data_IF_318856732075
#
_entry.id   IF_318856732075
#
_cell.length_a   1.000
_cell.length_b   1.000
_cell.length_c   1.000
_cell.angle_alpha   90.00
_cell.angle_beta   90.00
_cell.angle_gamma   90.00
#
_symmetry.space_group_name_H-M   'P 1'
#
loop_
_entity.id
_entity.type
_entity.pdbx_description
1 polymer ?
#
# COMPACT_ATOMS: atom_id res chain seq x y z
N UNK A 1 -4.91 34.20 2.91
CA UNK A 1 -4.47 32.39 2.32
C UNK A 1 -5.20 31.45 2.30
N UNK A 2 -5.51 31.41 1.45
CA UNK A 2 -6.21 30.45 0.61
C UNK A 2 -6.20 29.48 0.46
N UNK A 3 -5.85 28.36 1.38
CA UNK A 3 -5.69 27.07 1.12
C UNK A 3 -6.10 25.73 1.80
N UNK A 4 -7.32 24.97 1.10
CA UNK A 4 -7.93 24.28 1.97
C UNK A 4 -8.28 22.92 0.43
N UNK A 5 -8.50 22.95 -0.94
CA UNK A 5 -8.27 21.88 -1.70
C UNK A 5 -7.31 21.37 -2.31
N UNK A 6 -6.00 22.29 -2.13
CA UNK A 6 -5.02 22.33 -2.83
C UNK A 6 -3.76 21.39 -1.73
N UNK A 7 -4.10 21.33 -0.48
CA UNK A 7 -3.23 20.58 0.68
C UNK A 7 -3.46 18.64 0.53
N UNK A 8 -4.49 18.30 0.42
CA UNK A 8 -4.61 16.86 0.16
C UNK A 8 -3.73 16.81 -1.45
N UNK A 9 -4.15 17.22 -2.39
CA UNK A 9 -3.50 17.36 -3.96
C UNK A 9 -1.75 17.64 -3.67
N UNK A 10 -1.34 17.88 -3.05
CA UNK A 10 0.11 18.43 -2.71
C UNK A 10 0.84 17.04 -1.98
N UNK A 11 0.11 16.71 -0.67
CA UNK A 11 0.14 15.41 0.11
C UNK A 11 0.51 14.41 -0.85
N UNK A 12 -0.44 13.74 -1.92
CA UNK A 12 -0.34 12.47 -2.46
C UNK A 12 -0.20 13.10 -3.61
N UNK A 13 0.47 13.83 -4.65
CA UNK A 13 1.13 14.14 -5.46
C UNK A 13 0.05 14.12 -6.51
N UNK A 14 -1.26 14.92 -6.36
CA UNK A 14 -1.72 15.20 -7.17
C UNK A 14 -3.31 13.99 -7.63
N UNK A 15 -3.21 13.25 -6.91
CA UNK A 15 -4.41 11.93 -6.63
C UNK A 15 -5.31 12.46 -5.19
N UNK A 16 -6.59 12.52 -5.28
CA UNK A 16 -7.58 12.33 -4.09
C UNK A 16 -8.49 11.73 -4.21
N UNK A 17 -8.07 10.31 -5.06
CA UNK A 17 -8.31 9.16 -5.27
C UNK A 17 -8.23 8.30 -3.88
N UNK A 18 -9.42 7.54 -3.20
CA UNK A 18 -8.77 6.93 -2.08
C UNK A 18 -8.29 5.33 -2.59
N UNK A 19 -7.69 4.63 -1.85
CA UNK A 19 -6.66 3.61 -1.89
C UNK A 19 -7.31 2.85 -2.88
N UNK A 20 -8.60 2.26 -2.12
CA UNK A 20 -9.61 1.17 -2.75
C UNK A 20 -9.96 1.40 -4.01
N UNK A 21 -10.48 2.84 -4.27
CA UNK A 21 -10.99 3.02 -5.77
C UNK A 21 -9.43 2.98 -6.85
N UNK A 22 -8.00 3.34 -6.58
CA UNK A 22 -7.47 3.12 -7.43
C UNK A 22 -7.04 1.69 -7.65
N UNK A 23 -7.09 0.93 -6.63
CA UNK A 23 -7.31 -0.55 -7.26
C UNK A 23 -8.30 -1.32 -7.77
N UNK A 24 -9.67 -0.63 -7.71
CA UNK A 24 -10.52 -1.42 -8.21
C UNK A 24 -10.40 -0.89 -9.44
N UNK A 25 -9.77 0.10 -9.89
CA UNK A 25 -9.98 0.83 -11.55
C UNK A 25 -9.09 0.84 -12.08
N UNK A 26 -8.00 -0.09 -11.44
CA UNK A 26 -6.69 -0.27 -12.31
C UNK A 26 -7.04 -1.09 -13.53
N UNK A 27 -6.26 -1.06 -14.46
CA UNK A 27 -6.27 -2.14 -15.26
C UNK A 27 -5.06 -3.18 -15.54
N UNK A 28 -5.53 -4.13 -14.70
CA UNK A 28 -4.44 -5.15 -15.22
C UNK A 28 -4.07 -6.02 -15.89
N UNK A 29 -4.95 -5.88 -17.37
CA UNK A 29 -4.55 -6.01 -18.51
C UNK A 29 -3.64 -5.80 -18.86
N UNK A 30 -2.49 -4.60 -18.39
CA UNK A 30 -1.47 -3.67 -19.02
C UNK A 30 -0.27 -4.16 -17.97
N UNK A 31 -0.20 -4.49 -16.97
CA UNK A 31 0.88 -5.71 -16.64
C UNK A 31 1.24 -6.65 -17.48
N UNK A 32 2.12 -5.97 -17.93
CA UNK A 32 2.69 -6.91 -19.52
C UNK A 32 3.82 -7.67 -18.88
N UNK A 33 3.67 -8.72 -18.53
CA UNK A 33 4.65 -9.56 -17.82
C UNK A 33 5.37 -10.25 -19.33
N UNK A 34 5.39 -10.54 -20.48
CA UNK A 34 6.04 -10.84 -21.69
C UNK A 34 7.25 -9.63 -21.83
N UNK A 35 7.55 -8.61 -21.54
CA UNK A 35 8.77 -7.89 -21.74
C UNK A 35 8.94 -7.27 -20.49
N UNK A 36 10.61 -7.62 -20.05
CA UNK A 36 11.18 -7.98 -19.32
C UNK A 36 11.59 -6.59 -18.18
N UNK A 37 10.97 -5.11 -19.18
CA UNK A 37 10.59 -3.66 -18.86
C UNK A 37 9.67 -3.54 -18.90
N UNK A 38 8.58 -4.02 -18.65
CA UNK A 38 6.85 -3.38 -18.47
C UNK A 38 6.85 -2.38 -16.61
N UNK A 39 7.08 -1.23 -16.40
CA UNK A 39 7.00 -0.87 -15.61
C UNK A 39 5.38 -0.36 -15.62
N UNK A 40 4.36 -1.03 -15.79
CA UNK A 40 3.22 -1.29 -15.86
C UNK A 40 2.17 -2.34 -14.90
N UNK A 41 2.47 -1.69 -13.29
CA UNK A 41 2.56 -2.20 -11.74
C UNK A 41 1.56 -1.40 -11.41
N UNK A 42 1.05 -1.96 -10.54
CA UNK A 42 -0.04 -1.32 -9.22
C UNK A 42 1.07 -0.74 -8.75
N UNK A 43 1.04 0.44 -8.90
CA UNK A 43 2.58 1.82 -8.23
C UNK A 43 1.26 2.75 -7.83
N UNK A 44 1.87 2.92 -6.24
CA UNK A 44 1.98 4.67 -6.06
C UNK A 44 2.35 4.70 -4.49
N UNK A 45 3.41 5.70 -5.13
CA UNK A 45 4.05 6.02 -3.63
C UNK A 45 3.69 6.51 -2.49
N UNK A 46 2.07 6.90 -2.60
CA UNK A 46 1.80 7.39 -1.16
C UNK A 46 -0.18 7.70 -1.83
N UNK A 47 -1.08 6.72 -1.61
CA UNK A 47 -2.71 7.20 -1.77
C UNK A 47 -3.01 7.52 -0.32
N UNK A 48 -4.04 8.50 0.09
CA UNK A 48 -4.96 8.28 0.71
C UNK A 48 -6.09 7.18 0.97
N UNK A 49 -5.74 7.02 2.33
CA UNK A 49 -7.02 6.05 2.98
C UNK A 49 -7.99 6.92 3.87
N UNK A 50 -8.96 7.20 3.23
CA UNK A 50 -10.09 8.28 4.27
C UNK A 50 -11.02 7.31 5.30
N UNK A 51 -10.80 5.92 5.40
CA UNK A 51 -11.69 5.25 6.30
C UNK A 51 -12.91 5.40 6.01
N UNK A 52 -13.57 5.47 7.45
CA UNK A 52 -15.28 5.97 7.66
C UNK A 52 -15.23 7.36 7.27
N UNK A 53 -14.07 8.76 7.07
CA UNK A 53 -14.05 10.02 7.11
C UNK A 53 -15.02 10.50 6.46
N UNK A 54 -15.80 11.24 6.49
CA UNK A 54 -16.89 12.70 5.92
C UNK A 54 -16.47 13.63 6.69
N UNK A 55 -16.90 14.57 5.14
CA UNK A 55 -17.45 16.08 6.03
C UNK A 55 -17.82 15.92 7.27
N UNK A 56 -18.76 15.61 7.72
CA UNK A 56 -19.41 15.59 9.14
C UNK A 56 -18.43 15.06 9.95
N UNK A 57 -18.26 13.75 10.30
CA UNK A 57 -17.45 12.70 11.11
C UNK A 57 -16.10 13.52 11.02
N UNK A 58 -15.26 14.11 9.94
CA UNK A 58 -14.47 15.31 10.58
C UNK A 58 -14.28 16.38 11.33
N UNK A 59 -15.54 16.91 11.59
CA UNK A 59 -16.07 17.76 12.75
C UNK A 59 -16.05 17.21 14.28
N UNK A 60 -16.66 15.86 13.95
CA UNK A 60 -16.94 15.11 15.44
C UNK A 60 -15.32 14.55 16.07
N UNK A 61 -14.07 14.89 15.44
CA UNK A 61 -12.85 14.14 15.48
C UNK A 61 -12.38 15.38 16.46
N UNK A 62 -11.92 14.77 17.54
CA UNK A 62 -10.82 15.22 18.70
C UNK A 62 -10.04 16.45 18.54
N UNK A 63 -9.77 17.78 18.82
CA UNK A 63 -9.16 18.34 18.63
C UNK A 63 -7.39 17.86 18.02
N UNK A 64 -6.69 17.75 19.04
CA UNK A 64 -5.86 17.21 18.78
C UNK A 64 -5.34 16.41 17.05
N UNK A 65 -6.20 15.57 17.03
CA UNK A 65 -6.54 14.27 15.58
C UNK A 65 -6.80 15.82 14.54
N UNK A 66 -7.31 16.56 14.82
CA UNK A 66 -7.69 17.30 13.60
C UNK A 66 -6.21 18.25 13.46
N UNK A 67 -5.56 18.63 14.72
CA UNK A 67 -4.24 19.72 14.31
C UNK A 67 -3.45 18.75 13.62
N UNK A 68 -3.13 17.50 14.16
CA UNK A 68 -2.56 16.25 13.96
C UNK A 68 -2.38 15.68 12.19
N UNK A 69 -3.84 16.15 12.06
CA UNK A 69 -4.37 15.13 10.15
C UNK A 69 -3.37 17.05 9.45
N UNK A 70 -3.54 18.16 9.91
CA UNK A 70 -3.77 19.71 9.59
C UNK A 70 -1.96 19.63 8.97
N UNK A 71 -1.27 19.49 10.09
CA UNK A 71 -0.33 19.71 10.64
C UNK A 71 0.83 18.57 9.43
N UNK A 72 0.47 17.35 9.95
CA UNK A 72 1.09 16.59 9.20
C UNK A 72 0.74 16.24 7.33
N UNK A 73 -0.08 16.68 6.94
CA UNK A 73 -0.08 17.29 5.32
C UNK A 73 0.24 18.65 4.79
N UNK A 74 0.67 18.88 5.48
CA UNK A 74 1.53 20.53 5.63
C UNK A 74 2.87 20.19 5.29
N UNK A 75 3.60 18.90 6.26
CA UNK A 75 4.36 18.04 6.33
C UNK A 75 5.10 17.84 5.13
N UNK A 76 4.43 16.56 4.89
CA UNK A 76 4.46 15.78 3.40
C UNK A 76 3.93 16.92 1.87
N UNK A 77 2.74 17.48 2.55
CA UNK A 77 2.52 18.63 1.68
C UNK A 77 3.94 19.07 0.59
N UNK A 78 4.93 19.46 1.25
CA UNK A 78 6.78 20.18 1.06
C UNK A 78 7.49 19.56 0.49
N UNK A 79 6.95 17.56 0.82
CA UNK A 79 8.31 16.78 0.35
C UNK A 79 8.23 16.56 -1.03
N UNK A 80 9.46 16.76 -1.83
CA UNK A 80 9.40 16.55 -3.60
C UNK A 80 9.57 14.75 -3.59
N UNK A 81 10.42 14.25 -2.89
CA UNK A 81 10.20 12.49 -2.77
C UNK A 81 9.24 12.37 -1.57
N UNK A 82 8.43 11.39 -2.82
CA UNK A 82 7.38 10.92 -1.28
C UNK A 82 7.41 9.58 -1.40
N UNK A 83 8.29 8.50 -1.79
CA UNK A 83 8.54 7.23 -1.37
C UNK A 83 8.78 6.76 0.05
N UNK A 84 8.24 5.75 -0.05
CA UNK A 84 7.79 4.86 1.37
C UNK A 84 8.67 5.61 2.51
N UNK A 85 10.50 5.22 2.36
CA UNK A 85 11.32 5.70 3.12
C UNK A 85 11.84 7.08 3.71
N UNK A 86 10.80 8.48 2.53
CA UNK A 86 10.74 9.58 3.10
C UNK A 86 9.61 10.07 3.87
N UNK A 87 8.31 9.40 3.14
CA UNK A 87 7.22 9.53 4.06
C UNK A 87 6.88 8.85 5.31
N UNK A 88 7.84 7.58 5.99
CA UNK A 88 8.18 7.52 7.05
C UNK A 88 8.96 8.06 8.10
N UNK A 89 10.15 8.60 7.10
CA UNK A 89 11.35 9.65 8.04
C UNK A 89 10.58 10.64 8.45
N UNK A 90 9.94 11.36 7.36
CA UNK A 90 9.13 12.38 7.71
C UNK A 90 8.40 12.41 8.85
N UNK A 91 7.63 11.28 8.74
CA UNK A 91 6.48 11.10 9.81
C UNK A 91 6.95 10.53 11.43
N UNK A 92 8.22 9.92 10.81
CA UNK A 92 9.09 9.70 12.63
C UNK A 92 9.67 11.25 13.00
N UNK A 93 9.52 11.76 12.50
CA UNK A 93 10.48 12.83 12.73
C UNK A 93 9.51 14.50 12.90
N UNK A 94 8.21 13.79 13.06
CA UNK A 94 7.17 14.78 12.93
C UNK A 94 6.86 15.50 14.35
N UNK A 95 7.28 16.69 14.48
CA UNK A 95 6.81 17.17 16.43
C UNK A 95 5.52 16.64 16.94
N UNK A 96 4.14 16.81 16.16
CA UNK A 96 3.11 16.13 16.47
C UNK A 96 2.61 15.21 16.01
N UNK A 97 3.81 14.03 15.64
CA UNK A 97 3.29 12.70 15.96
C UNK A 97 4.13 12.05 16.69
N UNK A 98 4.05 10.34 17.67
CA UNK A 98 4.76 9.88 18.36
C UNK A 98 4.31 8.68 17.59
N UNK A 99 5.23 7.46 17.48
CA UNK A 99 4.97 6.30 17.11
C UNK A 99 3.55 5.63 18.05
N UNK A 100 2.84 5.02 17.81
CA UNK A 100 1.80 4.32 18.51
C UNK A 100 2.14 2.64 18.22
N UNK A 101 2.25 1.70 19.01
CA UNK A 101 2.27 0.49 18.92
C UNK A 101 3.85 0.57 18.55
N UNK A 102 4.54 -0.85 18.25
CA UNK A 102 5.25 -1.89 17.29
C UNK A 102 5.16 -1.44 15.96
N UNK A 103 5.95 -1.21 15.09
CA UNK A 103 6.08 -1.39 13.75
C UNK A 103 5.97 -3.09 13.55
N UNK A 104 5.33 -3.06 12.69
CA UNK A 104 5.09 -4.43 11.78
C UNK A 104 5.70 -4.73 10.35
N UNK A 105 6.65 -5.57 10.26
CA UNK A 105 7.76 -5.87 9.26
C UNK A 105 7.50 -7.03 9.18
N UNK A 106 6.76 -7.52 7.57
CA UNK A 106 6.40 -8.86 7.27
C UNK A 106 7.05 -8.95 5.88
N UNK A 107 7.74 -10.53 5.43
CA UNK A 107 7.60 -11.05 4.35
C UNK A 107 7.25 -12.36 4.04
N UNK A 108 6.89 -12.87 3.59
CA UNK A 108 6.58 -13.97 3.17
C UNK A 108 6.56 -14.21 1.75
N UNK A 109 7.08 -16.07 1.68
CA UNK A 109 6.45 -16.53 0.05
C UNK A 109 5.78 -17.82 0.10
N UNK A 110 4.68 -17.39 -1.23
CA UNK A 110 3.90 -18.29 -1.80
C UNK A 110 4.70 -19.21 -2.59
N UNK A 111 5.48 -20.06 -2.38
CA UNK A 111 5.77 -21.13 -3.28
C UNK A 111 5.59 -22.21 -4.43
N UNK A 112 5.66 -22.84 -5.31
CA UNK A 112 5.04 -23.41 -5.57
C UNK A 112 5.96 -24.29 -7.05
N UNK A 113 5.87 -25.45 -6.35
CA UNK A 113 6.88 -26.43 -7.02
C UNK A 113 6.72 -27.36 -8.29
N UNK A 114 5.33 -26.49 -8.73
CA UNK A 114 5.33 -26.85 -10.43
C UNK A 114 5.31 -25.89 -10.89
N UNK A 115 5.74 -25.78 -12.03
CA UNK A 115 5.69 -24.48 -13.09
C UNK A 115 4.58 -24.64 -13.89
N UNK A 116 3.81 -25.94 -13.81
CA UNK A 116 2.36 -25.46 -14.12
C UNK A 116 1.20 -24.99 -13.50
N UNK A 117 1.41 -24.87 -11.95
CA UNK A 117 0.44 -24.46 -11.14
C UNK A 117 -0.22 -23.48 -10.99
N UNK A 118 0.57 -22.33 -11.58
CA UNK A 118 -0.18 -21.19 -12.16
C UNK A 118 -0.99 -21.23 -13.60
N UNK A 119 -1.95 -22.06 -14.04
CA UNK A 119 -2.43 -22.32 -15.12
C UNK A 119 -2.70 -21.26 -16.62
N UNK A 120 -2.10 -21.97 -17.78
CA UNK A 120 -2.20 -20.47 -18.74
C UNK A 120 -3.19 -19.96 -19.78
N UNK A 121 -4.11 -20.51 -19.57
CA UNK A 121 -5.40 -20.32 -19.78
C UNK A 121 -6.08 -18.90 -19.70
N UNK A 122 -5.17 -18.25 -18.36
CA UNK A 122 -5.85 -16.81 -18.30
C UNK A 122 -7.40 -17.35 -17.12
N UNK A 123 -8.05 -18.50 -16.89
CA UNK A 123 -8.72 -18.84 -15.82
C UNK A 123 -8.24 -19.07 -14.40
N UNK A 124 -8.32 -18.18 -13.39
CA UNK A 124 -7.54 -18.71 -12.30
C UNK A 124 -8.12 -19.64 -11.61
N UNK A 125 -7.16 -20.82 -11.20
CA UNK A 125 -7.78 -22.16 -10.43
C UNK A 125 -8.16 -21.74 -9.27
N UNK A 126 -9.44 -21.56 -9.15
CA UNK A 126 -10.11 -20.94 -8.15
C UNK A 126 -9.55 -21.84 -6.87
N UNK A 127 -9.00 -22.71 -6.14
CA UNK A 127 -7.82 -23.50 -5.41
C UNK A 127 -6.79 -22.71 -5.19
N UNK A 128 -6.03 -22.35 -6.17
CA UNK A 128 -5.06 -21.31 -5.90
C UNK A 128 -5.49 -19.97 -6.03
N UNK A 129 -6.37 -19.19 -6.30
CA UNK A 129 -6.90 -18.19 -6.02
C UNK A 129 -6.98 -17.66 -4.30
N UNK A 130 -8.08 -19.46 -3.62
CA UNK A 130 -8.25 -19.18 -2.15
C UNK A 130 -6.91 -19.42 -1.36
N UNK A 131 -5.84 -20.02 -2.28
CA UNK A 131 -4.79 -20.32 -1.36
C UNK A 131 -3.60 -19.01 -1.38
N UNK A 132 -4.06 -18.54 -2.14
CA UNK A 132 -3.06 -17.34 -2.45
C UNK A 132 -4.24 -16.05 -2.06
N UNK A 133 -5.56 -16.14 -1.50
CA UNK A 133 -6.28 -15.38 -0.44
C UNK A 133 -6.06 -15.61 0.84
N UNK A 134 -5.58 -16.56 1.11
CA UNK A 134 -5.46 -17.40 2.53
C UNK A 134 -4.39 -16.92 2.79
N UNK A 135 -3.40 -16.61 2.15
CA UNK A 135 -1.54 -16.67 2.11
C UNK A 135 -1.60 -14.92 2.56
N UNK A 136 -2.56 -14.17 1.18
CA UNK A 136 -2.06 -12.71 1.49
C UNK A 136 -2.86 -12.51 2.82
N UNK A 137 -3.92 -12.93 3.28
CA UNK A 137 -4.67 -12.55 4.34
C UNK A 137 -3.87 -12.65 5.67
N UNK A 138 -3.16 -13.71 5.81
CA UNK A 138 -2.14 -13.89 7.06
C UNK A 138 -0.42 -13.03 6.69
N UNK A 139 -0.63 -12.74 5.58
CA UNK A 139 0.62 -11.60 5.64
C UNK A 139 0.29 -10.27 5.90
N UNK A 140 -0.84 -9.90 5.21
CA UNK A 140 -1.29 -8.27 6.12
C UNK A 140 -1.63 -8.51 7.47
N UNK A 141 -2.67 -9.92 8.42
CA UNK A 141 -2.96 -9.92 9.52
C UNK A 141 -3.84 -8.67 9.54
N UNK A 142 -4.39 -7.77 9.08
CA UNK A 142 -4.86 -6.39 9.38
C UNK A 142 -6.27 -6.37 8.87
N UNK A 143 -7.42 -6.40 9.55
CA UNK A 143 -8.34 -6.49 8.56
C UNK A 143 -8.93 -5.38 8.16
N UNK A 144 -8.75 -3.95 8.57
CA UNK A 144 -8.37 -2.87 8.13
C UNK A 144 -7.91 -2.21 6.92
N UNK A 145 -6.77 -2.84 6.55
CA UNK A 145 -6.02 -2.70 5.24
C UNK A 145 -6.37 -3.82 4.53
N UNK A 146 -6.85 -4.48 4.75
CA UNK A 146 -7.86 -5.65 3.60
C UNK A 146 -9.00 -4.87 3.50
N UNK A 147 -9.41 -4.67 4.17
CA UNK A 147 -11.18 -3.33 3.52
C UNK A 147 -10.72 -2.21 3.44
N UNK A 148 -10.09 -1.27 3.40
CA UNK A 148 -9.41 -0.24 2.99
C UNK A 148 -8.41 -0.93 1.78
N UNK A 149 -8.14 -1.01 1.27
CA UNK A 149 -7.27 -1.53 -0.04
C UNK A 149 -7.88 -2.27 -1.12
N UNK A 150 -9.25 -3.02 -0.68
CA UNK A 150 -10.16 -3.96 -1.62
C UNK A 150 -9.18 -4.74 -2.66
N UNK A 151 -8.33 -5.20 -2.29
CA UNK A 151 -7.66 -6.62 -2.80
C UNK A 151 -8.73 -7.45 -2.59
N UNK A 152 -9.80 -7.62 -3.24
CA UNK A 152 -10.68 -9.13 -3.32
C UNK A 152 -10.34 -10.28 -3.95
N UNK A 153 -11.11 -11.14 -3.77
CA UNK A 153 -10.80 -12.18 -4.15
C UNK A 153 -10.40 -12.70 -5.78
N UNK A 154 -11.41 -11.37 -6.32
CA UNK A 154 -11.22 -11.08 -8.33
C UNK A 154 -10.08 -10.43 -8.46
N UNK A 155 -9.38 -9.54 -7.40
CA UNK A 155 -8.09 -8.96 -8.05
C UNK A 155 -7.26 -10.10 -7.45
N UNK A 156 -7.22 -10.46 -6.23
CA UNK A 156 -6.07 -11.54 -6.27
C UNK A 156 -6.28 -12.55 -7.61
N UNK A 157 -7.38 -12.93 -7.71
CA UNK A 157 -7.55 -13.72 -9.15
C UNK A 157 -6.34 -13.04 -10.72
N UNK A 158 -6.71 -12.47 -10.32
CA UNK A 158 -6.26 -11.12 -11.91
C UNK A 158 -4.32 -11.14 -11.41
N UNK A 159 -4.19 -10.74 -10.07
CA UNK A 159 -3.01 -10.89 -9.94
C UNK A 159 -2.11 -12.46 -9.89
N UNK A 160 -2.78 -13.13 -9.44
CA UNK A 160 -2.47 -14.65 -9.91
C UNK A 160 -1.95 -15.21 -11.39
N UNK A 161 -3.41 -14.55 -12.09
CA UNK A 161 -3.43 -14.72 -13.39
C UNK A 161 -2.03 -14.01 -14.14
N UNK A 162 -1.93 -12.70 -13.23
CA UNK A 162 -1.07 -12.39 -14.49
C UNK A 162 0.78 -12.77 -13.61
N UNK A 163 0.55 -13.13 -12.49
CA UNK A 163 2.32 -14.20 -11.61
C UNK A 163 2.03 -15.54 -12.87
N UNK A 164 0.99 -16.03 -12.91
CA UNK A 164 1.44 -17.06 -13.94
C UNK A 164 1.50 -16.96 -15.48
N UNK A 165 1.70 -15.79 -16.38
CA UNK A 165 1.31 -15.47 -17.12
C UNK A 165 3.60 -14.37 -16.89
N UNK A 166 3.80 -14.58 -15.90
CA UNK A 166 4.92 -14.12 -16.08
C UNK A 166 5.93 -14.75 -15.63
N UNK A 167 5.69 -16.34 -15.39
CA UNK A 167 6.37 -17.44 -14.86
C UNK A 167 6.34 -18.19 -16.30
N UNK A 168 5.45 -18.13 -17.02
CA UNK A 168 5.15 -18.55 -18.29
C UNK A 168 6.33 -17.77 -19.13
N UNK A 169 6.09 -16.43 -19.36
CA UNK A 169 7.47 -15.88 -19.77
C UNK A 169 8.46 -16.13 -19.44
N UNK A 170 8.82 -16.01 -18.39
CA UNK A 170 10.01 -16.66 -17.57
C UNK A 170 10.56 -17.85 -17.88
N UNK A 171 9.83 -18.86 -18.07
CA UNK A 171 9.82 -20.37 -18.96
C UNK A 171 10.67 -20.08 -20.35
N UNK A 172 10.10 -18.92 -20.95
CA UNK A 172 10.56 -19.15 -22.52
C UNK A 172 11.95 -18.55 -22.10
N UNK A 173 12.32 -17.68 -21.11
CA UNK A 173 13.78 -17.71 -20.69
C UNK A 173 14.21 -18.22 -20.42
N UNK A 174 13.91 -19.08 -19.36
CA UNK A 174 14.49 -20.08 -18.84
C UNK A 174 15.48 -21.46 -19.29
N UNK A 175 15.52 -20.92 -20.97
CA UNK A 175 16.38 -21.77 -21.67
C UNK A 175 18.15 -20.95 -21.21
N UNK A 176 17.94 -19.99 -20.54
CA UNK A 176 19.42 -18.94 -20.05
C UNK A 176 19.36 -18.98 -18.57
N UNK A 177 20.29 -19.89 -17.49
CA UNK A 177 20.44 -19.94 -16.08
C UNK A 177 20.16 -18.45 -15.49
N UNK A 178 19.20 -18.15 -15.16
CA UNK A 178 18.60 -16.86 -14.66
C UNK A 178 17.49 -16.59 -13.82
N UNK A 179 17.51 -16.36 -12.40
CA UNK A 179 16.52 -15.90 -11.50
C UNK A 179 15.64 -14.33 -12.24
N UNK A 180 14.33 -14.39 -12.46
CA UNK A 180 13.97 -13.28 -12.87
C UNK A 180 12.72 -13.22 -11.84
N UNK A 181 12.05 -11.96 -11.34
CA UNK A 181 11.73 -11.50 -10.31
C UNK A 181 11.12 -10.11 -11.53
N UNK A 182 9.21 -9.87 -10.88
CA UNK A 182 8.77 -8.40 -11.37
C UNK A 182 7.46 -8.39 -9.88
N UNK A 183 7.58 -6.46 -9.81
CA UNK A 183 7.21 -6.24 -8.84
C UNK A 183 5.13 -6.11 -10.07
N UNK A 184 4.64 -6.72 -9.25
CA UNK A 184 2.85 -6.54 -9.28
C UNK A 184 2.35 -5.57 -8.80
N UNK A 185 2.73 -5.25 -7.64
CA UNK A 185 2.12 -4.27 -6.44
C UNK A 185 3.39 -3.86 -5.84
N UNK A 186 3.09 -2.37 -5.73
CA UNK A 186 4.00 -1.70 -4.80
C UNK A 186 3.16 -0.35 -4.39
N UNK A 187 2.45 -0.56 -3.35
CA UNK A 187 1.18 0.80 -3.01
C UNK A 187 2.01 0.98 -1.55
N UNK A 188 2.32 2.38 -1.34
CA UNK A 188 2.10 3.23 0.10
C UNK A 188 1.24 3.75 0.38
N UNK A 189 0.33 3.67 1.52
CA UNK A 189 -1.27 4.67 2.26
C UNK A 189 -0.79 5.15 3.37
N UNK A 190 -1.49 6.07 3.54
CA UNK A 190 -1.94 6.72 4.30
C UNK A 190 -3.16 6.50 4.96
N UNK A 191 -3.59 5.97 5.71
CA UNK A 191 -4.72 5.56 6.73
C UNK A 191 -5.38 6.92 7.49
N UNK A 192 -5.82 7.98 7.14
CA UNK A 192 -6.13 8.68 8.02
C UNK A 192 -6.66 8.47 9.35
N UNK A 193 -6.76 9.22 10.68
CA UNK A 193 -7.89 8.92 11.70
C UNK A 193 -9.43 8.77 11.40
N UNK A 194 -9.79 8.21 12.24
CA UNK A 194 -11.70 8.14 12.32
C UNK A 194 -11.96 7.89 14.06
N UNK A 195 -13.01 7.71 13.84
CA UNK A 195 -13.68 7.99 14.99
C UNK A 195 -13.30 6.49 16.35
N UNK A 196 -13.34 5.76 15.19
CA UNK A 196 -13.07 4.40 15.15
C UNK A 196 -11.23 3.93 15.48
N UNK A 197 -10.61 4.77 14.56
CA UNK A 197 -9.00 4.31 14.52
C UNK A 197 -8.73 6.10 14.97
N UNK A 198 -8.40 6.28 16.35
CA UNK A 198 -7.73 7.35 16.61
C UNK A 198 -6.12 7.87 16.38
N UNK A 199 -5.59 7.18 15.02
CA UNK A 199 -4.26 8.00 14.63
C UNK A 199 -4.06 7.36 13.12
N UNK A 200 -3.33 7.68 12.93
CA UNK A 200 -2.69 7.35 11.17
C UNK A 200 -2.10 5.73 11.26
N UNK A 201 -2.08 5.45 10.49
CA UNK A 201 -1.93 4.03 9.90
C UNK A 201 -0.88 4.54 8.48
N UNK A 202 0.37 4.30 8.79
CA UNK A 202 1.10 3.90 6.97
C UNK A 202 1.36 2.86 7.05
N UNK A 203 1.29 2.13 5.84
CA UNK A 203 1.46 1.15 5.36
C UNK A 203 2.03 0.97 4.05
N UNK A 204 2.73 0.00 3.57
CA UNK A 204 3.69 -0.70 2.40
C UNK A 204 2.67 -1.83 1.92
N UNK A 205 2.16 -2.07 0.96
CA UNK A 205 2.25 -3.62 0.57
C UNK A 205 3.16 -4.29 -1.25
N UNK A 206 3.67 -4.42 -1.21
CA UNK A 206 4.58 -5.08 -2.10
C UNK A 206 4.35 -6.11 -2.58
N UNK A 207 4.03 -6.59 -3.72
CA UNK A 207 3.88 -7.92 -3.92
C UNK A 207 4.65 -8.18 -5.46
N UNK A 208 6.02 -9.64 -5.14
CA UNK A 208 6.12 -9.55 -6.54
C UNK A 208 6.99 -11.13 -6.99
N UNK A 209 5.80 -11.30 -8.22
CA UNK A 209 6.26 -12.61 -8.94
C UNK A 209 7.60 -13.05 -9.28
N UNK A 210 7.90 -14.29 -8.73
CA UNK A 210 9.67 -14.41 -9.05
C UNK A 210 9.46 -15.97 -9.73
N UNK A 211 10.30 -16.34 -10.53
CA UNK A 211 11.13 -17.64 -10.91
C UNK A 211 12.32 -18.21 -10.83
N UNK A 212 12.55 -19.59 -10.38
CA UNK A 212 13.61 -19.85 -9.68
C UNK A 212 14.24 -21.12 -10.72
N UNK A 213 15.26 -21.30 -11.37
CA UNK A 213 15.15 -22.69 -12.01
C UNK A 213 16.69 -23.00 -11.32
N UNK A 214 16.89 -23.88 -10.74
CA UNK A 214 18.22 -24.68 -10.51
C UNK A 214 19.05 -25.72 -10.43
N UNK A 215 19.45 -26.23 -10.97
CA UNK A 215 20.11 -27.34 -11.92
C UNK A 215 21.29 -28.22 -11.02
N UNK A 216 20.88 -29.04 -10.50
CA UNK A 216 22.02 -30.00 -9.90
C UNK A 216 22.35 -30.92 -10.76
N UNK A 217 23.33 -30.89 -11.45
CA UNK A 217 23.72 -32.34 -12.47
C UNK A 217 22.93 -32.87 -13.29
N UNK A 218 21.70 -33.66 -12.59
CA UNK A 218 20.71 -33.88 -12.93
C UNK A 218 19.51 -34.05 -13.04
N UNK A 219 19.15 -33.24 -11.90
CA UNK A 219 18.06 -33.12 -11.30
C UNK A 219 17.49 -31.29 -11.37
N UNK A 220 16.64 -30.57 -12.16
CA UNK A 220 16.14 -29.71 -12.35
C UNK A 220 14.92 -29.50 -11.34
N UNK A 221 15.53 -28.56 -10.43
CA UNK A 221 14.26 -28.32 -9.26
C UNK A 221 13.67 -26.52 -10.19
N UNK A 222 12.43 -26.56 -10.31
CA UNK A 222 12.11 -25.37 -11.32
C UNK A 222 11.15 -24.79 -9.86
N UNK A 223 11.26 -23.86 -9.68
CA UNK A 223 9.75 -23.11 -8.80
C UNK A 223 9.68 -21.89 -9.24
N UNK A 224 8.37 -21.22 -8.64
CA UNK A 224 7.65 -20.10 -8.54
C UNK A 224 7.05 -19.40 -7.67
N UNK A 225 6.62 -18.15 -7.47
CA UNK A 225 5.97 -18.14 -6.62
C UNK A 225 5.78 -16.19 -6.57
N UNK A 226 5.13 -16.15 -5.39
CA UNK A 226 4.97 -14.66 -5.04
C UNK A 226 5.49 -14.33 -3.70
N UNK A 227 6.25 -13.45 -4.04
CA UNK A 227 6.98 -13.06 -2.33
C UNK A 227 5.93 -11.64 -1.87
N UNK A 228 5.65 -11.58 -0.81
CA UNK A 228 4.84 -10.93 0.12
C UNK A 228 5.59 -9.80 0.58
N UNK A 229 5.28 -8.15 0.62
CA UNK A 229 5.98 -7.08 1.45
C UNK A 229 5.18 -6.67 2.60
N UNK A 230 4.57 -6.72 3.68
CA UNK A 230 3.88 -5.29 4.39
C UNK A 230 4.93 -5.34 5.54
N UNK A 231 4.17 -3.42 5.32
CA UNK A 231 5.02 -2.97 6.70
C UNK A 231 4.19 -1.81 6.69
N UNK A 232 4.14 -1.48 8.26
CA UNK A 232 2.86 -0.90 8.71
C UNK A 232 3.57 0.03 10.23
N UNK A 233 3.05 1.11 10.26
CA UNK A 233 3.42 2.12 11.75
C UNK A 233 2.46 2.90 11.86
N UNK A 234 1.75 2.55 13.09
CA UNK A 234 1.26 3.75 13.61
C UNK A 234 1.46 4.92 14.10
N UNK A 235 0.66 6.31 14.37
CA UNK A 235 1.39 7.52 14.65
C UNK A 235 0.11 7.91 15.63
N UNK A 236 0.45 8.98 16.53
CA UNK A 236 -0.90 9.36 17.66
C UNK A 236 -0.34 10.96 17.88
N UNK A 237 -1.39 11.59 18.22
CA UNK A 237 -0.81 12.89 18.48
C UNK A 237 0.33 13.11 19.52
N UNK A 238 1.12 13.51 19.57
CA UNK A 238 2.12 13.75 20.72
C UNK A 238 1.53 14.60 21.91
N UNK A 239 0.99 14.50 22.74
CA UNK A 239 0.37 15.07 24.04
C UNK A 239 1.05 16.18 24.78
N UNK A 240 2.23 15.79 24.52
CA UNK A 240 3.18 16.87 25.33
C UNK A 240 3.08 17.96 24.40
N UNK A 241 3.48 18.02 23.18
CA UNK A 241 3.39 19.10 22.45
C UNK A 241 2.15 19.92 21.67
N UNK A 242 0.94 19.16 21.86
CA UNK A 242 -0.33 19.53 21.57
C UNK A 242 -1.10 20.44 22.54
N UNK A 243 -0.81 20.52 23.93
CA UNK A 243 -0.90 21.33 24.96
C UNK A 243 -0.25 22.42 24.79
N UNK A 244 1.18 22.80 24.81
CA UNK A 244 1.96 23.78 24.30
C UNK A 244 1.87 24.74 22.89
N UNK A 245 0.62 24.22 22.40
CA UNK A 245 0.14 25.09 20.98
C UNK A 245 -0.75 26.16 21.56
N UNK A 246 -0.58 27.19 21.32
CA UNK A 246 -1.51 28.56 21.46
C UNK A 246 -2.37 28.31 20.78
N UNK A 247 -3.80 28.83 21.54
CA UNK A 247 -5.08 29.08 21.11
C UNK A 247 -5.28 29.15 19.69
N UNK A 248 -4.18 30.08 19.23
CA UNK A 248 -4.75 30.89 17.74
C UNK A 248 -3.85 29.72 16.34
N UNK A 249 -2.68 29.16 17.05
CA UNK A 249 -2.59 27.65 16.63
C UNK A 249 -3.61 26.36 16.38
N UNK A 250 -3.94 26.41 17.42
CA UNK A 250 -5.28 25.31 17.54
C UNK A 250 -6.15 25.48 16.88
N UNK A 251 -6.83 26.77 16.65
CA UNK A 251 -7.67 27.29 15.78
C UNK A 251 -7.40 27.11 14.70
N UNK A 252 -6.51 27.80 13.84
CA UNK A 252 -5.94 28.01 12.84
C UNK A 252 -5.78 26.06 11.97
N UNK A 253 -5.36 25.29 13.04
CA UNK A 253 -5.07 24.38 12.69
C UNK A 253 -6.53 23.24 12.90
N UNK A 254 -7.63 23.65 13.29
CA UNK A 254 -8.58 22.33 13.58
C UNK A 254 -9.17 23.40 12.22
N UNK A 255 -9.72 24.24 12.20
CA UNK A 255 -10.34 25.16 10.66
C UNK A 255 -9.58 24.30 9.08
N UNK A 256 -8.48 24.03 9.46
CA UNK A 256 -8.00 23.82 8.25
C UNK A 256 -8.09 22.67 8.33
N UNK A 257 -8.27 21.79 8.97
CA UNK A 257 -8.64 20.17 9.16
C UNK A 257 -9.86 19.80 8.87
N UNK A 258 -10.81 20.44 9.19
CA UNK A 258 -12.17 20.76 8.48
C UNK A 258 -12.42 20.94 7.10
N UNK A 259 -11.93 22.14 6.73
CA UNK A 259 -11.92 22.22 5.21
C UNK A 259 -11.21 21.70 3.82
N UNK A 260 -10.46 20.22 4.85
CA UNK A 260 -9.75 19.32 3.66
C UNK A 260 -10.52 18.83 3.36
N UNK A 261 -11.94 18.32 3.93
CA UNK A 261 -13.21 17.55 3.35
C UNK A 261 -14.39 18.06 2.86
N UNK A 262 -14.92 19.79 2.89
CA UNK A 262 -15.38 20.51 2.34
C UNK A 262 -15.40 20.30 0.75
#
# INVERSE_FOLDING_TARGET
MALAPGLILSAFGGGKEDIGSIVSTFNWSKCNVRSSHSDEYLHTNLAPSYGDLTSDSVKALDENLKIMIAGTLITIGKLADKSWKSILSTMMQHELLEPFHKEVARSDKLIKESSSDFKFDGSPDALIVREVKSWFSKLIDDEDVLNQTKIDINTLAKIVAQSGAAVDSFEAFWVKHEKHEQTLVDIGVLRFPDLEHPYFKLYRIKLTAWADSSRILFHQEDRNGITGEFNSRKFRPRESIMRELTKETREKARLRAESLFD
#
